data_IF_735190577512
#
_entry.id   IF_735190577512
#
_cell.length_a   1.000
_cell.length_b   1.000
_cell.length_c   1.000
_cell.angle_alpha   90.00
_cell.angle_beta   90.00
_cell.angle_gamma   90.00
#
_symmetry.space_group_name_H-M   'P 1'
#
loop_
_entity.id
_entity.type
_entity.pdbx_description
1 polymer ?
#
# COMPACT_ATOMS: atom_id res chain seq x y z
N UNK A 1 -57.21 26.15 0.21
CA UNK A 1 -55.89 25.26 -0.86
C UNK A 1 -56.01 23.54 -0.12
N UNK A 2 -56.36 22.82 -0.70
CA UNK A 2 -56.33 21.71 -0.19
C UNK A 2 -55.14 20.67 0.06
N UNK A 3 -54.97 20.08 1.08
CA UNK A 3 -53.97 19.14 1.29
C UNK A 3 -53.86 17.57 0.54
N UNK A 4 -53.00 17.27 0.49
CA UNK A 4 -52.34 16.20 -0.15
C UNK A 4 -52.38 14.59 0.50
N UNK A 5 -52.98 13.94 0.73
CA UNK A 5 -52.40 12.49 1.09
C UNK A 5 -52.05 12.17 1.33
N UNK A 6 -50.83 11.09 1.45
CA UNK A 6 -50.18 10.09 0.89
C UNK A 6 -50.94 8.81 0.21
N UNK A 7 -50.67 7.79 -0.57
CA UNK A 7 -51.63 6.78 -0.74
C UNK A 7 -50.71 5.57 0.17
N UNK A 8 -51.73 4.69 0.31
CA UNK A 8 -51.69 3.73 1.05
C UNK A 8 -51.69 2.37 0.17
N UNK A 9 -50.49 1.23 0.88
CA UNK A 9 -50.17 0.41 -0.12
C UNK A 9 -50.88 -1.06 0.52
N UNK A 10 -51.82 -2.06 -0.42
CA UNK A 10 -52.72 -2.73 0.18
C UNK A 10 -51.42 -3.83 -0.15
N UNK A 11 -51.54 -4.64 1.46
CA UNK A 11 -50.86 -5.94 1.15
C UNK A 11 -52.57 -7.01 0.76
N UNK A 12 -52.16 -7.35 -0.36
CA UNK A 12 -52.57 -8.69 -0.90
C UNK A 12 -52.06 -10.06 -0.35
N UNK A 13 -52.58 -10.86 0.66
CA UNK A 13 -52.07 -12.31 1.45
C UNK A 13 -52.75 -13.10 0.06
N UNK A 14 -51.80 -14.08 -0.14
CA UNK A 14 -52.87 -15.26 -0.84
C UNK A 14 -51.84 -16.85 -0.62
N UNK A 15 -52.64 -17.94 -0.32
CA UNK A 15 -52.61 -18.83 1.12
C UNK A 15 -52.26 -19.53 0.21
N UNK A 16 -50.98 -20.67 1.50
CA UNK A 16 -50.63 -22.13 1.20
C UNK A 16 -51.73 -23.33 0.16
N UNK A 17 -50.94 -23.34 -0.27
CA UNK A 17 -51.17 -25.02 -0.81
C UNK A 17 -50.13 -25.76 -0.38
N UNK A 18 -50.56 -26.93 0.60
CA UNK A 18 -50.25 -28.24 1.01
C UNK A 18 -50.21 -29.26 -0.10
N UNK A 19 -49.23 -30.15 -0.51
CA UNK A 19 -49.16 -31.07 -1.11
C UNK A 19 -47.94 -31.94 -0.27
N UNK A 20 -48.33 -32.87 1.17
CA UNK A 20 -47.80 -34.14 0.83
C UNK A 20 -47.30 -35.34 0.21
N UNK A 21 -46.19 -35.62 -0.39
CA UNK A 21 -45.77 -36.42 -1.45
C UNK A 21 -44.61 -36.85 -0.89
N UNK A 22 -44.22 -38.14 -0.02
CA UNK A 22 -43.24 -38.48 0.42
C UNK A 22 -42.53 -39.32 -0.69
N UNK A 23 -41.83 -39.86 -0.89
CA UNK A 23 -40.74 -40.58 -1.77
C UNK A 23 -39.01 -40.67 -0.78
N UNK A 24 -38.66 -41.74 -0.68
CA UNK A 24 -37.37 -42.08 0.13
C UNK A 24 -36.82 -42.15 -1.38
N UNK A 25 -35.62 -41.67 -1.67
CA UNK A 25 -34.56 -41.76 -2.63
C UNK A 25 -32.86 -41.86 -1.77
N UNK A 26 -32.78 -43.37 -1.95
CA UNK A 26 -31.58 -43.81 -1.44
C UNK A 26 -30.38 -43.07 -1.82
N UNK A 27 -29.49 -42.73 -0.98
CA UNK A 27 -28.35 -42.10 -1.30
C UNK A 27 -27.58 -43.12 -1.62
N UNK A 28 -26.89 -42.92 -2.34
CA UNK A 28 -25.44 -43.90 -3.28
C UNK A 28 -24.17 -43.66 -1.85
N UNK A 29 -23.81 -45.06 -1.64
CA UNK A 29 -22.24 -44.67 -0.58
C UNK A 29 -20.77 -44.39 -1.48
N UNK A 30 -21.03 -43.14 -1.43
CA UNK A 30 -18.97 -42.92 -2.37
C UNK A 30 -18.15 -43.47 -1.48
N UNK A 31 -17.56 -44.97 -2.32
CA UNK A 31 -16.58 -45.60 -1.74
C UNK A 31 -15.47 -44.59 -1.43
N UNK A 32 -14.50 -44.67 -0.24
CA UNK A 32 -13.72 -43.22 0.20
C UNK A 32 -12.18 -44.29 -0.93
N UNK A 33 -11.58 -43.92 -1.51
CA UNK A 33 -10.07 -44.10 -2.08
C UNK A 33 -9.05 -44.18 -0.98
N UNK A 34 -8.67 -45.78 -1.16
CA UNK A 34 -7.53 -46.07 -0.24
C UNK A 34 -6.36 -45.35 -1.04
N UNK A 35 -5.60 -43.93 -0.16
CA UNK A 35 -4.73 -43.74 -0.35
C UNK A 35 -3.14 -44.87 -0.13
N UNK A 36 -2.35 -45.52 -0.54
CA UNK A 36 -1.66 -46.04 -0.61
C UNK A 36 -0.12 -44.86 -0.68
N UNK A 37 0.21 -44.95 0.79
CA UNK A 37 1.41 -43.46 0.88
C UNK A 37 2.61 -44.47 0.38
N UNK A 38 3.58 -44.27 -0.67
CA UNK A 38 4.67 -44.49 -0.87
C UNK A 38 5.62 -44.60 -0.09
N UNK A 39 6.30 -45.44 1.02
CA UNK A 39 7.46 -45.02 1.36
C UNK A 39 8.37 -43.96 0.43
N UNK A 40 8.92 -42.65 1.38
CA UNK A 40 9.75 -41.99 0.67
C UNK A 40 11.31 -42.39 1.97
N UNK A 41 11.89 -42.65 1.08
CA UNK A 41 13.07 -42.97 1.54
C UNK A 41 14.05 -41.49 1.34
N UNK A 42 14.05 -40.98 3.05
CA UNK A 42 14.74 -39.96 3.40
C UNK A 42 16.29 -39.85 2.88
N UNK A 43 16.92 -39.41 1.76
CA UNK A 43 18.43 -39.47 1.88
C UNK A 43 19.13 -38.97 3.54
N UNK A 44 20.01 -39.79 3.64
CA UNK A 44 20.42 -38.74 4.97
C UNK A 44 21.57 -38.21 4.22
N UNK A 45 21.39 -36.31 5.32
CA UNK A 45 22.32 -35.33 4.99
C UNK A 45 23.39 -36.03 5.56
N UNK A 46 24.84 -35.83 4.91
CA UNK A 46 25.88 -35.80 5.56
C UNK A 46 26.38 -34.35 6.58
N UNK A 47 26.24 -35.05 7.88
CA UNK A 47 26.24 -33.99 9.12
C UNK A 47 27.64 -32.99 8.61
N UNK A 48 27.68 -31.33 8.69
CA UNK A 48 28.45 -30.77 9.01
C UNK A 48 29.57 -30.96 10.23
N UNK A 49 31.07 -30.78 9.88
CA UNK A 49 32.05 -30.87 10.46
C UNK A 49 31.96 -29.56 11.04
N UNK A 50 31.64 -29.36 12.78
CA UNK A 50 31.60 -28.35 13.26
C UNK A 50 32.98 -28.05 14.20
N UNK A 51 34.20 -27.47 13.69
CA UNK A 51 35.75 -27.08 13.49
C UNK A 51 35.00 -25.22 13.77
N UNK A 52 34.41 -25.36 14.76
CA UNK A 52 34.28 -23.86 15.42
C UNK A 52 35.53 -23.38 15.07
N UNK A 53 35.72 -22.10 14.58
CA UNK A 53 36.78 -20.86 14.66
C UNK A 53 37.41 -19.98 15.68
N UNK A 54 37.98 -20.15 16.55
CA UNK A 54 38.33 -19.13 17.58
C UNK A 54 38.07 -17.81 17.11
N UNK A 55 37.38 -17.15 18.20
CA UNK A 55 36.64 -15.88 17.67
C UNK A 55 37.11 -14.70 18.45
N UNK A 56 38.71 -15.30 18.84
CA UNK A 56 39.41 -14.04 19.64
C UNK A 56 40.42 -13.32 18.25
N UNK A 57 40.03 -13.31 17.78
CA UNK A 57 41.40 -12.20 16.75
C UNK A 57 40.31 -11.31 15.85
N UNK A 58 40.72 -9.90 17.15
CA UNK A 58 40.31 -8.84 17.20
C UNK A 58 40.67 -8.39 15.54
N UNK A 59 39.96 -8.33 14.36
CA UNK A 59 40.61 -7.96 13.15
C UNK A 59 39.89 -6.54 13.02
N UNK A 60 40.25 -5.49 13.64
CA UNK A 60 39.84 -3.80 13.12
C UNK A 60 40.75 -3.98 11.41
N UNK A 61 39.54 -4.19 11.10
CA UNK A 61 39.45 -3.93 9.72
C UNK A 61 38.26 -3.46 8.90
N UNK A 62 37.38 -2.26 9.45
CA UNK A 62 36.54 -1.47 8.74
C UNK A 62 37.05 -1.56 7.09
N UNK A 63 37.00 -2.57 6.24
CA UNK A 63 36.96 -2.46 4.53
C UNK A 63 35.70 -1.37 4.65
N UNK A 64 35.46 -0.29 4.77
CA UNK A 64 34.53 0.11 4.01
C UNK A 64 34.51 -0.25 2.47
N UNK A 65 33.54 -0.39 2.41
CA UNK A 65 33.33 -1.38 0.51
C UNK A 65 33.09 0.25 0.26
N UNK A 66 34.13 1.27 -0.37
CA UNK A 66 34.18 2.40 -0.87
C UNK A 66 33.45 2.18 -2.24
N UNK A 67 31.92 2.44 -2.35
CA UNK A 67 31.07 2.63 -3.65
C UNK A 67 32.10 3.55 -4.74
N UNK A 68 32.02 3.07 -5.80
CA UNK A 68 32.94 3.83 -6.51
C UNK A 68 31.81 5.21 -6.64
N UNK A 69 33.16 5.93 -6.14
CA UNK A 69 32.54 7.74 -6.69
C UNK A 69 31.88 8.15 -7.54
N UNK A 70 30.26 7.41 -7.45
CA UNK A 70 30.23 8.04 -8.78
C UNK A 70 29.90 9.18 -9.18
N UNK A 71 31.08 9.69 -10.05
CA UNK A 71 30.76 11.53 -10.39
C UNK A 71 29.35 11.76 -10.57
N UNK A 72 29.05 13.22 -9.95
CA UNK A 72 27.44 13.52 -10.38
C UNK A 72 26.95 13.12 -11.48
N UNK A 73 26.02 12.40 -11.41
CA UNK A 73 25.35 12.29 -12.84
C UNK A 73 24.42 12.93 -12.45
N UNK A 74 24.94 14.36 -13.71
CA UNK A 74 23.72 15.16 -13.73
C UNK A 74 22.06 14.46 -13.92
N UNK A 75 21.06 15.42 -13.26
CA UNK A 75 19.98 14.30 -12.86
C UNK A 75 19.68 14.64 -14.53
N UNK A 76 20.15 14.89 -15.45
CA UNK A 76 19.90 15.14 -17.40
C UNK A 76 20.89 14.35 -17.80
N UNK A 77 21.04 13.01 -17.42
CA UNK A 77 21.74 12.23 -18.48
C UNK A 77 20.91 11.80 -19.81
N UNK A 78 21.60 12.23 -21.18
CA UNK A 78 21.30 12.22 -22.31
C UNK A 78 21.14 10.20 -22.63
N UNK A 79 20.12 9.66 -23.21
CA UNK A 79 20.23 8.59 -23.56
C UNK A 79 20.96 8.39 -24.12
N UNK A 80 22.29 6.64 -24.06
CA UNK A 80 23.24 6.23 -24.91
C UNK A 80 23.10 6.25 -26.50
N UNK A 81 22.39 5.82 -26.71
CA UNK A 81 21.23 5.94 -28.81
C UNK A 81 21.39 7.36 -28.67
N UNK A 82 20.70 6.59 -30.11
CA UNK A 82 21.15 8.06 -31.18
C UNK A 82 19.87 9.40 -30.92
N UNK A 83 18.95 9.13 -30.31
CA UNK A 83 17.83 10.40 -29.77
C UNK A 83 18.54 11.07 -28.55
N UNK A 84 18.61 12.44 -28.69
CA UNK A 84 18.71 12.97 -27.59
C UNK A 84 17.09 13.87 -26.90
N UNK A 85 17.16 13.36 -25.89
CA UNK A 85 15.47 14.51 -25.35
C UNK A 85 16.11 15.93 -24.77
N UNK A 86 15.10 17.21 -25.16
CA UNK A 86 15.14 18.25 -24.26
C UNK A 86 13.70 17.85 -23.81
N UNK A 87 14.03 18.43 -22.16
CA UNK A 87 13.16 18.72 -21.01
C UNK A 87 12.13 19.74 -21.56
N UNK A 88 11.10 19.62 -21.89
CA UNK A 88 9.88 20.55 -22.45
C UNK A 88 9.17 20.85 -21.30
N UNK A 89 9.21 20.31 -19.92
CA UNK A 89 8.32 21.16 -19.21
C UNK A 89 9.44 20.57 -17.72
N UNK A 90 9.95 21.38 -17.24
CA UNK A 90 10.36 21.39 -15.57
C UNK A 90 9.87 20.81 -14.66
N UNK A 91 9.99 20.27 -13.94
CA UNK A 91 9.59 19.27 -12.71
C UNK A 91 8.95 20.93 -11.72
N UNK A 92 8.23 20.80 -10.73
CA UNK A 92 7.23 21.73 -10.32
C UNK A 92 6.88 23.51 -10.65
N UNK A 93 6.95 22.84 -12.43
CA UNK A 93 6.18 23.71 -13.44
C UNK A 93 4.65 23.20 -13.46
N UNK A 94 3.17 24.07 -13.98
CA UNK A 94 2.49 23.78 -14.23
C UNK A 94 1.73 24.76 -15.87
N UNK A 95 1.77 23.51 -16.31
CA UNK A 95 1.43 24.20 -18.31
C UNK A 95 0.18 24.32 -18.29
N UNK A 96 -0.43 25.02 -19.26
CA UNK A 96 -1.48 25.92 -19.34
C UNK A 96 -2.96 25.14 -19.63
N UNK A 97 -3.90 24.85 -18.57
CA UNK A 97 -4.88 24.33 -19.25
C UNK A 97 -6.18 24.81 -19.32
N UNK A 98 -7.38 24.63 -19.62
CA UNK A 98 -8.29 25.28 -19.24
C UNK A 98 -9.64 25.17 -18.56
N UNK A 99 -9.07 25.20 -17.33
CA UNK A 99 -9.28 24.13 -16.10
C UNK A 99 -10.85 25.20 -15.26
N UNK A 100 -10.82 26.07 -15.62
CA UNK A 100 -11.32 27.64 -14.57
C UNK A 100 -10.73 27.34 -13.50
N UNK A 101 -9.44 27.02 -13.09
CA UNK A 101 -8.36 26.97 -11.98
C UNK A 101 -7.57 27.84 -12.16
N UNK A 102 -7.59 28.85 -10.98
CA UNK A 102 -5.70 29.50 -10.64
C UNK A 102 -5.08 29.21 -11.13
N UNK A 103 -3.79 29.41 -12.05
CA UNK A 103 -2.45 28.85 -12.36
C UNK A 103 -1.67 28.50 -10.78
N UNK A 104 -2.01 29.20 -9.99
CA UNK A 104 -1.21 29.31 -7.94
C UNK A 104 -2.00 28.19 -7.67
N UNK A 105 -3.42 27.86 -8.33
CA UNK A 105 -4.09 27.38 -6.90
C UNK A 105 -3.24 25.60 -7.30
N UNK A 106 -3.62 25.49 -8.82
CA UNK A 106 -2.64 24.30 -9.55
C UNK A 106 -1.65 24.14 -9.06
N UNK A 107 -0.63 25.18 -9.15
CA UNK A 107 0.63 24.84 -8.78
C UNK A 107 0.80 25.00 -6.97
N UNK A 108 0.33 25.04 -6.43
CA UNK A 108 0.11 24.70 -4.97
C UNK A 108 -0.52 22.93 -4.60
N UNK A 109 -1.86 23.00 -5.60
CA UNK A 109 -1.79 21.50 -5.49
C UNK A 109 -0.90 20.59 -6.22
N UNK A 110 -0.36 20.63 -7.43
CA UNK A 110 0.32 19.70 -7.61
C UNK A 110 1.45 19.79 -6.53
N UNK A 111 1.77 20.61 -6.07
CA UNK A 111 3.19 20.41 -4.95
C UNK A 111 2.96 19.62 -3.98
N UNK A 112 1.50 19.89 -3.12
CA UNK A 112 1.00 18.93 -2.11
C UNK A 112 1.22 17.29 -2.55
N UNK A 113 0.64 16.95 -3.63
CA UNK A 113 -0.15 15.96 -4.35
C UNK A 113 1.46 15.85 -4.54
N UNK A 114 2.56 16.11 -4.92
CA UNK A 114 3.54 15.53 -5.11
C UNK A 114 4.68 14.99 -3.91
N UNK A 115 3.95 15.90 -2.86
CA UNK A 115 4.85 15.20 -1.34
C UNK A 115 4.02 13.96 -1.18
N UNK A 116 2.94 14.03 -1.50
CA UNK A 116 2.22 12.92 -1.02
C UNK A 116 1.76 11.42 -1.71
N UNK A 117 2.66 11.69 -3.22
CA UNK A 117 2.66 10.53 -4.27
C UNK A 117 4.03 10.18 -4.02
N UNK A 118 4.65 11.18 -3.30
CA UNK A 118 6.42 10.09 -2.96
C UNK A 118 6.01 9.54 -1.71
N UNK A 119 5.46 10.31 -0.61
CA UNK A 119 5.23 9.02 0.60
C UNK A 119 4.48 7.80 0.37
N UNK A 120 3.16 7.78 -0.66
CA UNK A 120 2.53 6.72 -1.07
C UNK A 120 3.45 5.49 -1.80
N UNK A 121 4.59 6.31 -2.34
CA UNK A 121 5.46 5.23 -3.59
C UNK A 121 6.64 4.48 -2.39
N UNK A 122 6.91 5.40 -1.26
CA UNK A 122 7.88 4.76 -0.63
C UNK A 122 6.56 3.86 0.89
N UNK A 123 5.79 4.45 0.92
CA UNK A 123 4.72 3.41 1.89
C UNK A 123 4.19 2.07 0.86
N UNK A 124 4.26 2.16 -0.22
CA UNK A 124 3.98 0.10 -0.95
C UNK A 124 5.09 -0.09 -0.94
N UNK A 125 6.40 0.48 -1.10
CA UNK A 125 7.83 -0.10 -0.92
C UNK A 125 8.26 -0.84 0.45
N UNK A 126 7.43 0.00 1.66
CA UNK A 126 7.10 -0.33 2.92
C UNK A 126 6.73 -1.23 2.85
N UNK A 127 5.57 -1.76 2.59
CA UNK A 127 3.86 -2.98 2.49
C UNK A 127 5.33 -3.75 2.45
N UNK A 128 5.70 -4.03 0.79
CA UNK A 128 6.29 -4.71 0.35
C UNK A 128 7.66 -5.48 1.20
N UNK A 129 8.54 -4.70 1.43
CA UNK A 129 9.59 -4.71 2.43
C UNK A 129 9.16 -5.76 3.64
N UNK A 130 7.83 -5.28 4.20
CA UNK A 130 7.88 -5.64 5.72
C UNK A 130 6.81 -7.41 5.17
N UNK A 131 6.51 -7.47 4.17
CA UNK A 131 5.45 -8.55 3.72
C UNK A 131 6.58 -9.73 3.23
N UNK A 132 7.69 -9.34 2.77
CA UNK A 132 8.82 -10.42 2.86
C UNK A 132 9.70 -10.93 3.62
N UNK A 133 9.04 -9.49 4.90
CA UNK A 133 10.09 -10.08 5.77
C UNK A 133 9.42 -10.51 7.32
N UNK A 134 8.25 -10.82 7.41
CA UNK A 134 6.88 -11.06 8.61
C UNK A 134 7.41 -12.80 8.93
N UNK A 135 7.30 -12.88 9.88
CA UNK A 135 8.08 -14.42 10.31
C UNK A 135 7.05 -15.01 11.67
N UNK A 136 6.93 -15.74 12.39
CA UNK A 136 6.68 -16.12 13.86
C UNK A 136 5.23 -16.59 13.41
N UNK A 137 4.73 -16.40 14.64
CA UNK A 137 2.96 -17.18 14.68
C UNK A 137 2.12 -16.47 13.90
N UNK A 138 1.95 -15.40 13.88
CA UNK A 138 0.92 -14.25 13.02
C UNK A 138 1.71 -13.98 10.95
N UNK A 139 2.67 -14.80 10.70
CA UNK A 139 3.44 -14.69 9.53
C UNK A 139 2.47 -14.96 8.26
N UNK A 140 1.66 -15.73 8.70
CA UNK A 140 0.78 -16.08 7.19
C UNK A 140 -0.66 -14.81 7.25
N UNK A 141 -1.20 -14.62 8.52
CA UNK A 141 -2.18 -13.22 8.42
C UNK A 141 -1.16 -11.90 8.09
N UNK A 142 -0.42 -11.69 8.38
CA UNK A 142 0.43 -10.43 7.81
C UNK A 142 0.73 -10.07 6.80
N UNK A 143 1.61 -11.39 6.37
CA UNK A 143 2.01 -11.52 5.05
C UNK A 143 1.03 -11.42 4.00
N UNK A 144 -0.25 -12.13 4.08
CA UNK A 144 -1.23 -11.66 2.97
C UNK A 144 -1.64 -9.68 3.43
N UNK A 145 -2.27 -9.83 4.44
CA UNK A 145 -2.55 -8.32 4.58
C UNK A 145 -1.59 -7.26 3.94
N UNK A 146 0.06 -7.08 4.16
CA UNK A 146 0.64 -6.52 3.44
C UNK A 146 0.48 -6.47 2.10
N UNK A 147 0.37 -7.76 1.13
CA UNK A 147 0.47 -7.86 -0.06
C UNK A 147 -0.67 -6.98 -0.48
N UNK A 148 -2.15 -7.24 0.24
CA UNK A 148 -3.31 -6.73 0.31
C UNK A 148 -3.07 -5.23 -0.26
N UNK A 149 -2.84 -4.73 1.07
CA UNK A 149 -2.24 -3.31 1.11
C UNK A 149 -1.63 -2.42 0.07
N UNK A 150 -0.58 -3.15 -0.10
CA UNK A 150 0.49 -2.81 -0.92
C UNK A 150 -0.27 -2.78 -2.99
N UNK A 151 -1.07 -3.63 -2.98
CA UNK A 151 -1.85 -3.79 -4.27
C UNK A 151 -2.78 -2.53 -4.43
N UNK A 152 -3.27 -2.34 -3.04
CA UNK A 152 -4.59 -0.92 -2.99
C UNK A 152 -3.64 0.16 -3.11
N UNK A 153 -2.61 0.38 -2.57
CA UNK A 153 -1.51 1.01 -2.93
C UNK A 153 -0.95 1.69 -3.91
N UNK A 154 -0.93 1.08 -4.75
CA UNK A 154 -0.19 1.08 -6.29
C UNK A 154 -1.32 1.81 -7.05
N UNK A 155 -2.79 1.16 -6.68
CA UNK A 155 -4.04 2.04 -7.28
C UNK A 155 -4.07 3.28 -6.54
N UNK A 156 -3.52 3.55 -5.49
CA UNK A 156 -3.43 5.08 -5.52
C UNK A 156 -2.26 5.79 -5.68
N UNK A 157 -1.28 5.46 -5.65
CA UNK A 157 -0.31 6.03 -6.19
C UNK A 157 -0.54 6.63 -7.94
N UNK A 158 -0.69 5.59 -8.99
CA UNK A 158 -1.72 6.03 -9.61
C UNK A 158 -2.94 6.88 -10.06
N UNK A 159 -3.91 7.12 -9.33
CA UNK A 159 -5.03 8.08 -8.88
C UNK A 159 -4.23 9.65 -8.18
N UNK A 160 -3.05 9.37 -7.65
CA UNK A 160 -2.64 10.54 -7.50
C UNK A 160 -1.73 11.75 -8.76
N UNK A 161 -1.04 10.42 -9.20
CA UNK A 161 0.01 10.76 -10.30
C UNK A 161 -1.01 11.18 -11.23
N UNK A 162 -2.14 10.88 -11.43
CA UNK A 162 -2.89 11.11 -12.72
C UNK A 162 -3.42 12.75 -12.23
N UNK A 163 -3.97 12.51 -11.17
CA UNK A 163 -4.57 14.01 -10.48
C UNK A 163 -3.38 14.90 -10.96
N UNK A 164 -2.05 15.09 -10.84
CA UNK A 164 -1.04 15.96 -11.08
C UNK A 164 -1.16 16.51 -12.54
N UNK A 165 -0.73 15.05 -13.13
CA UNK A 165 -1.07 15.19 -14.88
C UNK A 165 -2.28 16.39 -15.13
N UNK A 166 -3.30 15.43 -14.58
CA UNK A 166 -4.95 16.75 -15.08
C UNK A 166 -4.51 18.34 -14.76
N UNK A 167 -3.89 18.85 -13.65
CA UNK A 167 -4.13 19.75 -13.59
C UNK A 167 -2.66 20.32 -14.07
N UNK A 168 -1.76 20.08 -14.66
CA UNK A 168 -0.89 20.35 -15.27
C UNK A 168 0.25 20.00 -15.79
N UNK A 169 0.74 19.59 -14.31
CA UNK A 169 2.06 19.61 -13.49
C UNK A 169 2.21 17.88 -13.78
N UNK A 170 4.06 17.94 -13.15
CA UNK A 170 4.80 16.42 -13.43
C UNK A 170 4.71 15.82 -12.34
N UNK A 171 4.39 14.81 -12.51
CA UNK A 171 4.29 13.94 -11.31
C UNK A 171 5.54 12.83 -10.97
N UNK A 172 5.82 12.85 -9.89
CA UNK A 172 7.29 12.61 -9.26
C UNK A 172 6.89 10.57 -9.57
N UNK A 173 8.12 10.15 -10.75
CA UNK A 173 8.21 8.91 -11.08
C UNK A 173 9.42 8.12 -10.52
N UNK A 174 10.56 8.98 -10.96
CA UNK A 174 11.86 8.41 -10.36
C UNK A 174 12.03 7.64 -8.65
N UNK A 175 11.98 6.54 -8.20
CA UNK A 175 12.14 6.11 -7.06
C UNK A 175 13.01 7.13 -6.23
N UNK A 176 14.30 7.42 -6.61
CA UNK A 176 15.25 8.19 -5.93
C UNK A 176 14.67 9.52 -5.88
N UNK A 177 13.90 10.03 -6.68
CA UNK A 177 12.99 11.60 -6.44
C UNK A 177 12.57 11.34 -5.73
N UNK A 178 11.48 10.69 -6.00
CA UNK A 178 10.89 10.19 -4.44
C UNK A 178 11.40 9.99 -3.11
N UNK A 179 12.32 9.36 -2.91
CA UNK A 179 13.10 8.95 -1.79
C UNK A 179 13.86 10.54 -1.58
N UNK A 180 14.18 11.22 -2.97
CA UNK A 180 14.30 12.91 -1.22
C UNK A 180 13.11 13.63 -1.10
N UNK A 181 11.68 13.13 -1.61
CA UNK A 181 10.69 14.23 -1.60
C UNK A 181 9.91 13.67 -0.27
N UNK A 182 10.53 12.30 -0.11
CA UNK A 182 9.15 11.50 0.89
C UNK A 182 9.76 12.01 2.34
N UNK A 183 8.78 11.94 2.77
CA UNK A 183 9.03 12.81 4.71
C UNK A 183 8.73 11.51 5.50
N UNK A 184 8.66 10.40 4.86
CA UNK A 184 8.70 9.02 5.78
C UNK A 184 10.18 8.57 6.04
N UNK A 185 10.34 8.11 7.14
CA UNK A 185 11.85 7.91 8.02
C UNK A 185 12.35 6.73 7.28
N UNK A 186 13.58 6.81 7.00
CA UNK A 186 13.87 5.22 5.87
C UNK A 186 14.49 4.49 7.20
N UNK A 187 13.70 2.75 7.01
CA UNK A 187 13.75 1.97 7.95
C UNK A 187 14.72 1.31 7.55
N UNK A 188 15.56 0.27 9.07
CA UNK A 188 16.35 -0.36 8.89
C UNK A 188 16.38 -1.11 7.71
N UNK A 189 17.80 -1.74 7.17
CA UNK A 189 17.61 -2.27 6.10
C UNK A 189 17.53 -3.89 6.39
N UNK A 190 17.95 -4.32 7.37
CA UNK A 190 17.74 -5.38 8.83
C UNK A 190 16.13 -5.86 8.57
N UNK A 191 15.67 -7.09 8.89
CA UNK A 191 14.55 -7.28 9.68
C UNK A 191 14.55 -7.26 11.56
N UNK A 192 13.11 -6.49 11.58
CA UNK A 192 12.92 -6.37 13.30
C UNK A 192 11.84 -7.19 13.31
N UNK A 193 11.52 -6.67 15.31
CA UNK A 193 10.26 -8.02 15.31
C UNK A 193 9.22 -7.29 14.78
N UNK A 194 8.42 -8.11 14.69
CA UNK A 194 6.68 -7.86 13.93
C UNK A 194 6.21 -6.70 14.41
N UNK A 195 6.28 -6.10 15.88
CA UNK A 195 5.91 -5.11 16.46
C UNK A 195 5.84 -3.75 15.89
N UNK A 196 7.07 -3.42 15.46
CA UNK A 196 8.21 -2.74 15.37
C UNK A 196 7.83 -2.79 13.85
N UNK A 197 7.89 -3.09 13.15
CA UNK A 197 7.79 -3.43 11.53
C UNK A 197 6.10 -2.20 11.40
N UNK A 198 4.97 -3.13 12.06
CA UNK A 198 3.70 -2.27 12.24
C UNK A 198 3.98 -0.94 12.92
N UNK A 199 4.35 -1.05 14.03
CA UNK A 199 4.46 0.55 14.37
C UNK A 199 5.11 1.48 13.38
N UNK A 200 6.16 1.26 12.77
CA UNK A 200 6.57 2.07 11.84
C UNK A 200 5.90 2.26 10.75
N UNK A 201 5.02 1.36 10.30
CA UNK A 201 4.03 1.34 8.85
C UNK A 201 2.87 2.39 9.41
N UNK A 202 2.40 2.69 10.78
CA UNK A 202 1.45 3.01 11.62
C UNK A 202 1.75 4.29 11.33
N UNK A 203 3.02 5.00 12.11
CA UNK A 203 3.47 6.21 12.05
C UNK A 203 3.65 6.33 10.46
N UNK A 204 4.28 6.22 9.40
CA UNK A 204 4.10 6.36 8.17
C UNK A 204 3.01 6.69 7.54
N UNK A 205 1.83 5.99 8.37
CA UNK A 205 0.28 6.64 7.61
C UNK A 205 -0.04 7.57 8.40
N UNK A 206 0.11 7.65 9.55
CA UNK A 206 0.24 9.36 10.39
C UNK A 206 0.43 10.46 10.19
N UNK A 207 1.56 10.36 9.70
CA UNK A 207 2.17 10.69 8.79
C UNK A 207 1.73 11.83 7.55
N UNK A 208 1.31 10.83 6.46
CA UNK A 208 0.42 11.02 5.48
C UNK A 208 -1.10 11.45 5.73
N UNK A 209 -1.23 10.78 6.68
CA UNK A 209 -2.89 11.47 7.03
C UNK A 209 -2.63 12.44 6.99
N UNK A 210 -1.54 12.83 8.30
CA UNK A 210 -1.42 14.36 8.63
C UNK A 210 -1.06 15.75 7.48
N UNK A 211 -0.40 15.55 6.96
CA UNK A 211 -0.38 16.07 5.68
C UNK A 211 -1.43 16.31 4.84
N UNK A 212 -2.43 14.88 4.49
CA UNK A 212 -3.41 14.71 3.59
C UNK A 212 -4.29 15.96 3.85
N UNK A 213 -4.62 15.92 5.51
CA UNK A 213 -5.77 16.58 5.53
C UNK A 213 -5.56 18.10 5.37
N UNK A 214 -4.03 18.72 5.56
CA UNK A 214 -3.75 20.01 5.55
C UNK A 214 -3.84 20.58 3.89
N UNK A 215 -3.58 19.47 3.18
CA UNK A 215 -4.02 19.33 1.48
C UNK A 215 -4.94 19.78 1.21
N UNK A 216 -5.95 18.90 1.98
CA UNK A 216 -7.50 18.70 1.40
C UNK A 216 -8.02 19.76 1.75
N UNK A 217 -7.76 20.79 3.47
CA UNK A 217 -9.12 21.66 3.44
C UNK A 217 -8.26 22.76 2.40
N UNK A 218 -6.61 22.78 2.47
CA UNK A 218 -6.69 24.18 1.42
C UNK A 218 -6.77 24.12 0.21
N UNK A 219 -6.85 22.88 -0.33
CA UNK A 219 -7.40 22.54 -1.97
C UNK A 219 -9.00 23.19 -1.68
N UNK A 220 -9.75 22.79 -0.60
CA UNK A 220 -10.94 23.58 -0.67
C UNK A 220 -10.95 24.67 -0.78
N UNK A 221 -10.26 25.32 0.51
CA UNK A 221 -10.21 26.88 0.09
C UNK A 221 -9.87 27.48 -0.93
N UNK A 222 -8.77 26.98 -1.84
CA UNK A 222 -8.71 27.30 -3.31
C UNK A 222 -9.48 27.00 -3.69
N UNK A 223 -10.60 26.33 -3.93
CA UNK A 223 -11.66 26.05 -4.62
C UNK A 223 -11.38 25.09 -5.73
N UNK A 224 -10.15 24.15 -5.63
CA UNK A 224 -10.12 23.06 -6.04
C UNK A 224 -10.31 21.51 -5.42
N UNK A 225 -11.95 21.99 -5.77
CA UNK A 225 -13.17 20.61 -5.07
C UNK A 225 -12.09 19.60 -5.35
N UNK A 226 -11.56 19.31 -7.15
CA UNK A 226 -11.49 17.99 -7.28
C UNK A 226 -10.16 17.21 -6.75
N UNK A 227 -9.35 18.35 -6.33
CA UNK A 227 -8.11 17.93 -5.73
C UNK A 227 -8.57 17.50 -4.26
N UNK A 228 -9.37 18.15 -3.48
CA UNK A 228 -10.00 17.82 -2.01
C UNK A 228 -10.61 16.50 -2.07
N UNK A 229 -11.56 16.26 -3.06
CA UNK A 229 -12.12 14.61 -3.38
C UNK A 229 -10.94 13.66 -3.56
N UNK A 230 -10.04 13.90 -4.58
CA UNK A 230 -8.71 12.94 -4.28
C UNK A 230 -8.47 12.54 -3.37
N UNK A 231 -8.08 13.63 -2.86
CA UNK A 231 -7.02 13.20 -1.49
C UNK A 231 -8.37 12.79 -0.09
N UNK A 232 -9.13 13.48 -0.16
CA UNK A 232 -10.53 12.78 1.06
C UNK A 232 -10.68 11.06 0.55
N UNK A 233 -11.55 11.47 -0.36
CA UNK A 233 -11.91 10.29 -0.80
C UNK A 233 -11.07 8.62 -1.07
N UNK A 234 -9.66 8.74 -1.90
CA UNK A 234 -8.77 7.92 -2.32
C UNK A 234 -7.78 7.72 -0.70
N UNK A 235 -6.95 8.71 -0.86
CA UNK A 235 -6.05 8.88 0.37
C UNK A 235 -6.38 8.97 1.46
N UNK A 236 -7.16 9.40 2.04
CA UNK A 236 -7.72 9.58 3.71
C UNK A 236 -7.97 8.70 3.83
N UNK A 237 -9.28 8.11 3.12
CA UNK A 237 -10.30 6.81 3.68
C UNK A 237 -9.31 5.23 3.35
N UNK A 238 -8.42 5.51 2.54
CA UNK A 238 -7.01 4.22 2.52
C UNK A 238 -6.57 4.40 3.44
N UNK A 239 -5.88 5.40 3.68
CA UNK A 239 -4.83 5.17 4.89
C UNK A 239 -5.74 5.08 6.51
N UNK A 240 -7.15 5.52 6.28
CA UNK A 240 -7.64 4.96 7.54
C UNK A 240 -7.85 3.42 7.71
N UNK A 241 -8.37 2.97 6.64
CA UNK A 241 -8.79 1.67 6.40
C UNK A 241 -7.28 1.16 7.08
N UNK A 242 -5.99 1.05 6.25
CA UNK A 242 -4.94 0.38 6.33
C UNK A 242 -4.03 0.82 7.86
N UNK A 243 -4.43 1.74 8.57
CA UNK A 243 -4.36 1.95 9.94
C UNK A 243 -4.77 1.81 11.31
N UNK A 244 -6.10 1.66 10.45
CA UNK A 244 -7.24 0.29 11.55
C UNK A 244 -6.78 -1.28 11.49
N UNK A 245 -6.87 -1.46 10.35
CA UNK A 245 -6.20 -3.20 10.10
C UNK A 245 -4.81 -3.62 10.73
N UNK A 246 -4.01 -2.35 10.72
CA UNK A 246 -2.46 -2.54 11.09
C UNK A 246 -2.70 -2.60 12.48
N UNK A 247 -3.13 -1.33 13.27
CA UNK A 247 -3.19 -0.99 14.47
C UNK A 247 -3.68 -2.87 15.41
N UNK A 248 -5.03 -3.14 15.13
CA UNK A 248 -5.78 -4.45 15.45
C UNK A 248 -4.72 -5.57 15.79
N UNK A 249 -3.53 -5.68 14.97
CA UNK A 249 -2.53 -6.36 15.68
C UNK A 249 -1.49 -5.97 16.44
N UNK A 250 -1.83 -4.83 17.05
CA UNK A 250 -0.91 -4.50 18.43
C UNK A 250 -1.44 -4.10 19.55
N UNK A 251 -3.55 -4.60 19.18
CA UNK A 251 -3.88 -5.30 20.89
C UNK A 251 -3.36 -6.20 21.58
N UNK A 252 -2.96 -5.97 22.87
CA UNK A 252 -3.30 -6.90 23.25
C UNK A 252 -4.36 -7.66 24.10
N UNK A 253 -5.10 -8.74 23.18
CA UNK A 253 -6.18 -8.65 23.88
C UNK A 253 -6.24 -10.52 23.63
N UNK A 254 -6.46 -11.00 25.19
CA UNK A 254 -6.75 -12.56 24.95
C UNK A 254 -7.32 -13.24 24.03
N UNK A 255 -7.54 -14.17 23.35
CA UNK A 255 -8.13 -14.99 21.75
C UNK A 255 -9.04 -15.39 22.87
N UNK A 256 -9.14 -16.16 23.83
CA UNK A 256 -10.34 -16.37 24.79
C UNK A 256 -10.15 -16.20 26.09
N UNK A 257 -11.08 -15.68 27.05
CA UNK A 257 -11.75 -15.92 28.27
C UNK A 257 -11.37 -17.21 28.73
N UNK A 258 -11.10 -18.03 29.59
CA UNK A 258 -11.37 -19.11 30.22
C UNK A 258 -12.41 -18.81 31.07
#
# INVERSE_FOLDING_TARGET
MPSATPPTFETTNSPLADSTGARAAATPELAKPQLTTPAVTTPELPTPDLNTPDLTKSHSATSRVQLPNRPNASIHSQPGLHQHGVEIQAFGTVRLFPLALAHDTRSYCCQRLNSLLADAQILNALYKKHHWLMRGPTFYPLHLLLDKLAGEQVALVDTIAERIQSLGGIAVGDPRHAAELTQIPRAPDGCEEVPAMLSRLLEAIELILTDARNAADKAAELGDHGTNDVIVSNIIRTAELHAWFLAEHLVNTPLARA
#
